data_IF_577274853903
#
_entry.id   IF_577274853903
#
_cell.length_a   1.000
_cell.length_b   1.000
_cell.length_c   1.000
_cell.angle_alpha   90.00
_cell.angle_beta   90.00
_cell.angle_gamma   90.00
#
_symmetry.space_group_name_H-M   'P 1'
#
loop_
_entity.id
_entity.type
_entity.pdbx_description
1 polymer ?
#
# COMPACT_ATOMS: atom_id res chain seq x y z
N UNK A 1 -12.34 12.49 -41.60
CA UNK A 1 -12.01 11.36 -41.07
C UNK A 1 -10.83 11.14 -39.65
N UNK A 2 -9.91 12.76 -39.76
CA UNK A 2 -9.20 12.50 -38.48
C UNK A 2 -9.84 12.84 -37.19
N UNK A 3 -10.97 13.77 -37.10
CA UNK A 3 -11.88 14.10 -35.74
C UNK A 3 -12.48 12.89 -35.75
N UNK A 4 -12.95 12.13 -35.81
CA UNK A 4 -13.63 10.96 -35.83
C UNK A 4 -12.54 9.90 -34.59
N UNK A 5 -11.68 9.62 -35.32
CA UNK A 5 -10.59 8.99 -34.50
C UNK A 5 -10.47 9.76 -33.27
N UNK A 6 -9.91 10.79 -33.00
CA UNK A 6 -10.00 11.72 -31.77
C UNK A 6 -10.94 11.14 -30.81
N UNK A 7 -12.13 11.41 -31.55
CA UNK A 7 -13.38 11.53 -30.94
C UNK A 7 -13.44 10.13 -29.51
N UNK A 8 -13.50 9.27 -30.72
CA UNK A 8 -12.72 7.61 -30.36
C UNK A 8 -12.42 7.40 -29.27
N UNK A 9 -11.53 7.85 -29.63
CA UNK A 9 -10.10 7.46 -28.49
C UNK A 9 -9.93 7.88 -27.09
N UNK A 10 -10.84 9.36 -27.13
CA UNK A 10 -11.11 9.92 -25.70
C UNK A 10 -12.63 8.84 -25.26
N UNK A 11 -13.50 8.76 -26.06
CA UNK A 11 -14.29 7.98 -25.79
C UNK A 11 -14.04 6.57 -24.94
N UNK A 12 -13.27 5.80 -25.52
CA UNK A 12 -12.50 4.49 -25.36
C UNK A 12 -11.89 4.66 -23.87
N UNK A 13 -10.82 5.52 -23.72
CA UNK A 13 -10.10 6.07 -22.62
C UNK A 13 -11.10 6.23 -21.20
N UNK A 14 -12.59 6.73 -21.07
CA UNK A 14 -13.29 6.94 -20.26
C UNK A 14 -14.25 5.90 -20.31
N UNK A 15 -14.12 4.71 -20.93
CA UNK A 15 -15.20 3.50 -20.60
C UNK A 15 -14.57 2.48 -19.81
N UNK A 16 -12.99 2.60 -20.26
CA UNK A 16 -12.53 1.66 -19.68
C UNK A 16 -11.45 2.14 -18.25
N UNK A 17 -11.42 3.55 -18.01
CA UNK A 17 -11.74 3.51 -16.45
C UNK A 17 -12.90 3.43 -15.30
N UNK A 18 -14.16 3.44 -16.45
CA UNK A 18 -14.78 3.13 -15.32
C UNK A 18 -15.36 1.74 -14.96
N UNK A 19 -14.76 0.72 -15.68
CA UNK A 19 -14.46 -0.90 -15.55
C UNK A 19 -14.18 -1.25 -14.43
N UNK A 20 -13.30 -0.57 -13.69
CA UNK A 20 -12.02 -1.19 -12.44
C UNK A 20 -12.80 -0.12 -11.23
N UNK A 21 -14.58 0.22 -11.21
CA UNK A 21 -14.13 1.58 -9.98
C UNK A 21 -14.80 0.47 -8.75
N UNK A 22 -14.26 0.39 -7.65
CA UNK A 22 -14.60 -0.28 -6.36
C UNK A 22 -15.62 0.59 -5.59
N UNK A 23 -16.56 -0.23 -4.34
CA UNK A 23 -17.35 0.63 -3.66
C UNK A 23 -16.41 0.32 -2.59
N UNK A 24 -15.69 1.64 -2.13
CA UNK A 24 -14.96 1.97 -1.27
C UNK A 24 -15.29 1.79 -0.14
N UNK A 25 -16.26 2.06 0.17
CA UNK A 25 -17.21 2.04 1.69
C UNK A 25 -17.21 0.46 2.07
N UNK A 26 -17.00 -0.19 0.89
CA UNK A 26 -17.42 -1.68 1.87
C UNK A 26 -16.06 -1.94 2.47
N UNK A 27 -14.53 -1.30 2.55
CA UNK A 27 -13.51 -1.80 2.92
C UNK A 27 -13.87 -0.92 4.25
N UNK A 28 -14.02 0.22 4.57
CA UNK A 28 -14.25 1.32 5.76
C UNK A 28 -15.36 2.59 5.42
N UNK A 29 -15.42 3.13 6.50
CA UNK A 29 -16.08 4.55 6.36
C UNK A 29 -15.32 5.03 7.25
N UNK A 30 -14.13 5.04 7.31
CA UNK A 30 -13.28 6.89 7.79
C UNK A 30 -13.06 7.01 6.44
N UNK A 31 -12.88 8.39 6.65
CA UNK A 31 -12.55 9.66 5.31
C UNK A 31 -11.73 10.00 5.13
N UNK A 32 -10.33 9.52 5.83
CA UNK A 32 -9.21 9.87 5.53
C UNK A 32 -8.66 8.12 4.90
N UNK A 33 -8.49 6.94 5.20
CA UNK A 33 -8.98 5.76 4.74
C UNK A 33 -9.47 5.95 3.60
N UNK A 34 -10.39 5.92 3.27
CA UNK A 34 -11.36 6.44 1.98
C UNK A 34 -10.77 7.12 1.07
N UNK A 35 -10.08 8.33 1.39
CA UNK A 35 -9.19 9.43 0.52
C UNK A 35 -7.71 8.69 -0.09
N UNK A 36 -7.66 7.84 1.14
CA UNK A 36 -6.30 6.54 0.78
C UNK A 36 -6.95 5.81 -0.56
N UNK A 37 -7.82 5.13 -0.23
CA UNK A 37 -7.85 4.45 -1.20
C UNK A 37 -8.52 4.81 -2.41
N UNK A 38 -9.45 5.99 -2.41
CA UNK A 38 -9.34 7.05 -4.02
C UNK A 38 -8.14 7.25 -4.44
N UNK A 39 -7.12 7.54 -3.77
CA UNK A 39 -5.54 7.72 -4.42
C UNK A 39 -5.23 6.49 -4.83
N UNK A 40 -5.53 5.46 -3.97
CA UNK A 40 -4.95 4.06 -5.18
C UNK A 40 -5.43 3.79 -6.10
N UNK A 41 -6.76 3.62 -6.35
CA UNK A 41 -8.00 3.50 -7.45
C UNK A 41 -7.29 4.70 -8.52
N UNK A 42 -7.41 5.82 -8.65
CA UNK A 42 -7.03 6.86 -9.23
C UNK A 42 -5.60 6.39 -10.15
N UNK A 43 -4.59 5.98 -9.22
CA UNK A 43 -3.47 5.46 -9.81
C UNK A 43 -3.23 4.02 -10.03
N UNK A 44 -4.40 3.02 -10.72
CA UNK A 44 -4.60 2.03 -11.47
C UNK A 44 -4.18 1.04 -10.07
N UNK A 45 -3.74 0.95 -9.17
CA UNK A 45 -3.19 0.42 -7.68
C UNK A 45 -4.56 -1.10 -7.43
N UNK A 46 -4.67 -1.50 -9.01
CA UNK A 46 -6.02 -2.22 -8.54
C UNK A 46 -5.93 -3.96 -7.97
N UNK A 47 -4.96 -4.17 -8.04
CA UNK A 47 -4.45 -5.24 -7.35
C UNK A 47 -4.28 -5.19 -5.73
N UNK A 48 -4.28 -4.15 -5.02
CA UNK A 48 -4.80 -3.91 -4.04
C UNK A 48 -6.38 -4.10 -3.47
N UNK A 49 -6.99 -3.85 -4.77
CA UNK A 49 -8.54 -4.21 -4.36
C UNK A 49 -8.80 -5.38 -4.35
N UNK A 50 -8.47 -6.40 -5.40
CA UNK A 50 -8.46 -7.40 -5.88
C UNK A 50 -8.48 -8.31 -4.18
N UNK A 51 -7.13 -8.07 -3.62
CA UNK A 51 -6.11 -8.86 -2.68
C UNK A 51 -7.80 -8.32 -1.23
N UNK A 52 -7.73 -6.95 -0.92
CA UNK A 52 -8.99 -6.76 -0.05
C UNK A 52 -10.45 -7.26 -0.30
N UNK A 53 -10.69 -7.44 -1.45
CA UNK A 53 -12.31 -8.11 -1.97
C UNK A 53 -11.69 -9.24 -1.74
N UNK A 54 -10.73 -10.13 -2.27
CA UNK A 54 -10.95 -11.80 -1.78
C UNK A 54 -10.61 -12.19 -0.41
N UNK A 55 -10.53 -11.11 0.39
CA UNK A 55 -9.72 -11.66 1.54
C UNK A 55 -11.17 -11.34 2.49
N UNK A 56 -12.51 -10.51 2.09
CA UNK A 56 -13.32 -9.79 2.74
C UNK A 56 -12.96 -8.91 3.78
N UNK A 57 -11.60 -7.85 3.62
CA UNK A 57 -10.68 -7.12 4.52
C UNK A 57 -11.34 -6.20 4.91
N UNK A 58 -11.60 -5.48 6.05
CA UNK A 58 -12.23 -3.87 6.74
C UNK A 58 -10.42 -3.44 6.56
N UNK A 59 -10.52 -2.14 6.75
CA UNK A 59 -9.42 -1.45 7.34
C UNK A 59 -10.33 -0.31 8.27
N UNK A 60 -9.11 -0.06 9.18
CA UNK A 60 -9.47 1.12 10.38
C UNK A 60 -7.98 1.61 11.09
N UNK A 61 -8.29 2.94 11.61
CA UNK A 61 -7.57 3.11 12.98
C UNK A 61 -7.59 2.63 13.69
N UNK A 62 -6.48 1.85 14.40
CA UNK A 62 -6.81 1.24 15.58
C UNK A 62 -5.57 1.89 16.02
N UNK A 63 -5.47 2.06 18.13
CA UNK A 63 -4.03 2.10 18.59
C UNK A 63 -3.48 0.68 18.83
N UNK A 64 -1.85 1.49 17.84
CA UNK A 64 -1.10 -0.39 18.50
C UNK A 64 -0.18 0.28 19.06
N UNK A 65 0.32 -1.07 19.89
CA UNK A 65 0.97 -0.29 21.36
C UNK A 65 2.56 -0.30 21.40
N UNK A 66 2.76 -0.74 20.16
CA UNK A 66 4.00 -0.50 19.49
C UNK A 66 4.22 0.55 18.65
N UNK A 67 4.98 1.82 18.69
CA UNK A 67 4.93 2.93 18.52
C UNK A 67 6.19 3.29 17.15
N UNK A 68 6.55 1.75 16.57
CA UNK A 68 7.76 1.44 15.64
C UNK A 68 6.89 0.58 14.61
N UNK A 69 5.22 -0.01 14.82
CA UNK A 69 4.51 -0.43 13.80
C UNK A 69 3.43 0.37 13.72
N UNK A 70 3.60 0.50 11.43
CA UNK A 70 2.65 1.54 11.41
C UNK A 70 1.50 0.84 11.20
N UNK A 71 1.21 -0.26 10.69
CA UNK A 71 0.14 -1.05 10.29
C UNK A 71 0.53 -2.68 10.76
N UNK A 72 -0.58 -2.87 10.71
CA UNK A 72 -0.53 -4.41 11.28
C UNK A 72 -1.86 -5.31 10.35
N UNK A 73 -1.73 -6.97 10.16
CA UNK A 73 -2.79 -7.66 9.57
C UNK A 73 -3.56 -7.94 10.91
N UNK A 74 -4.22 -7.92 10.77
CA UNK A 74 -5.59 -8.98 12.40
C UNK A 74 -6.59 -9.93 12.06
N UNK A 75 -7.43 -10.45 12.89
CA UNK A 75 -8.78 -10.80 12.80
C UNK A 75 -9.79 -10.17 13.84
N UNK A 76 -10.78 -10.06 12.87
CA UNK A 76 -12.01 -9.34 14.11
C UNK A 76 -12.29 -10.57 14.93
N UNK A 77 -13.39 -10.70 15.85
CA UNK A 77 -14.07 -11.54 16.38
C UNK A 77 -14.71 -12.98 15.69
N UNK A 78 -14.66 -12.35 14.79
CA UNK A 78 -15.82 -13.54 13.57
C UNK A 78 -14.97 -14.15 12.71
N UNK A 79 -13.18 -13.84 12.78
CA UNK A 79 -12.64 -14.55 12.24
C UNK A 79 -12.07 -13.71 10.93
N UNK A 80 -12.90 -12.87 10.68
CA UNK A 80 -12.42 -11.79 9.47
C UNK A 80 -11.08 -10.84 9.06
N UNK A 81 -10.45 -10.83 8.43
CA UNK A 81 -9.19 -10.22 8.49
C UNK A 81 -10.10 -8.69 8.13
N UNK A 82 -8.48 -7.66 8.78
CA UNK A 82 -8.95 -6.71 9.47
C UNK A 82 -7.64 -5.96 9.28
N UNK A 83 -7.55 -4.83 8.29
CA UNK A 83 -5.70 -4.25 8.57
C UNK A 83 -6.43 -2.85 9.66
N UNK A 84 -5.46 -3.07 10.77
CA UNK A 84 -5.20 -1.83 11.77
C UNK A 84 -4.07 -0.87 11.18
N UNK A 85 -4.20 0.12 11.12
CA UNK A 85 -3.71 1.42 10.44
C UNK A 85 -3.27 1.88 12.00
N UNK A 86 -2.25 2.25 12.61
CA UNK A 86 -1.64 3.11 13.69
C UNK A 86 -2.43 4.26 14.01
N UNK A 87 -3.29 4.56 14.84
CA UNK A 87 -3.61 5.63 15.22
C UNK A 87 -2.92 6.91 15.47
N UNK A 88 -1.47 6.76 15.48
CA UNK A 88 -0.50 7.76 15.80
C UNK A 88 -0.36 8.43 13.91
N UNK A 89 -0.65 7.47 13.40
CA UNK A 89 -0.31 8.34 11.69
C UNK A 89 -1.86 8.80 10.64
N UNK A 90 -2.89 9.04 11.82
CA UNK A 90 -4.25 9.39 11.84
C UNK A 90 -3.91 10.59 10.42
N UNK A 91 -3.09 11.72 11.06
CA UNK A 91 -2.77 13.20 10.74
C UNK A 91 -1.60 13.10 9.27
N UNK A 92 -1.18 11.76 8.93
CA UNK A 92 0.04 11.56 8.06
C UNK A 92 -0.94 11.68 6.30
N UNK A 93 0.04 12.17 5.47
CA UNK A 93 -0.02 12.42 4.23
C UNK A 93 -1.10 11.44 3.71
N UNK A 94 -1.84 11.40 3.14
CA UNK A 94 -2.96 10.09 2.41
C UNK A 94 -2.38 9.46 1.64
N UNK A 95 -1.01 9.60 0.55
CA UNK A 95 -0.15 9.15 -0.19
C UNK A 95 0.64 7.95 1.18
N UNK A 96 0.92 8.38 2.16
CA UNK A 96 1.75 7.53 3.07
C UNK A 96 0.92 6.22 3.37
N UNK A 97 -0.57 6.67 4.04
CA UNK A 97 -1.53 6.14 4.84
C UNK A 97 -2.30 4.94 3.32
N UNK A 98 -2.14 5.23 1.94
CA UNK A 98 -2.08 4.85 0.80
C UNK A 98 -0.96 3.76 0.33
N UNK A 99 0.48 3.94 0.72
CA UNK A 99 1.17 2.91 0.85
C UNK A 99 0.95 2.18 1.94
N UNK A 100 1.03 2.56 3.06
CA UNK A 100 0.64 1.55 4.06
C UNK A 100 -0.58 0.21 3.60
N UNK A 101 -1.86 0.75 2.78
CA UNK A 101 -2.62 0.10 3.12
C UNK A 101 -2.46 -1.00 1.53
N UNK A 102 -1.22 -0.85 0.75
CA UNK A 102 -1.24 -1.24 -0.01
C UNK A 102 -0.17 -2.39 0.02
N UNK A 103 0.86 -1.85 1.01
CA UNK A 103 1.75 -3.24 2.10
C UNK A 103 0.80 -4.07 2.17
N UNK A 104 -0.15 -4.06 3.41
CA UNK A 104 -0.94 -4.81 4.55
C UNK A 104 -2.08 -5.55 3.45
N UNK A 105 -2.36 -5.30 2.01
CA UNK A 105 -3.43 -5.84 1.26
C UNK A 105 -2.61 -7.15 0.73
N UNK A 106 -1.09 -7.35 0.63
CA UNK A 106 -0.30 -7.84 0.22
C UNK A 106 -0.21 -9.42 1.09
N UNK A 107 -0.44 -9.33 2.33
CA UNK A 107 -0.71 -10.39 3.29
C UNK A 107 -1.13 -11.13 3.54
N UNK A 108 -1.80 -12.41 2.79
CA UNK A 108 -2.43 -13.74 3.09
C UNK A 108 -2.96 -14.28 4.21
N UNK A 109 -1.67 -14.88 4.62
CA UNK A 109 -1.32 -15.61 5.93
C UNK A 109 -1.07 -14.99 7.23
N UNK A 110 -1.89 -15.79 7.52
CA UNK A 110 -1.32 -15.45 9.44
C UNK A 110 -0.19 -15.27 10.16
N UNK A 111 1.35 -15.86 9.40
CA UNK A 111 2.22 -15.32 9.50
C UNK A 111 2.99 -15.53 8.47
N UNK A 112 3.37 -14.26 8.20
CA UNK A 112 4.13 -13.61 7.22
C UNK A 112 5.38 -14.36 6.80
N UNK A 113 5.48 -14.92 5.74
CA UNK A 113 7.05 -15.76 5.20
C UNK A 113 8.07 -14.12 4.98
N UNK A 114 8.76 -14.25 4.84
CA UNK A 114 10.11 -13.16 4.20
C UNK A 114 9.92 -13.18 2.42
N UNK A 115 9.79 -13.99 1.79
CA UNK A 115 8.83 -13.66 0.44
C UNK A 115 7.38 -12.81 0.47
N UNK A 116 6.47 -12.94 1.51
CA UNK A 116 5.18 -12.29 1.27
C UNK A 116 5.71 -10.87 2.03
N UNK A 117 6.78 -11.02 2.99
CA UNK A 117 7.22 -9.28 3.59
C UNK A 117 8.08 -8.97 2.32
N UNK A 118 8.96 -9.50 1.71
CA UNK A 118 9.47 -8.75 0.54
C UNK A 118 8.60 -8.54 -0.74
N UNK A 119 7.81 -9.46 -1.08
CA UNK A 119 6.21 -8.54 -2.04
C UNK A 119 5.86 -7.82 -1.38
N UNK A 120 5.04 -7.51 0.42
CA UNK A 120 4.71 -6.70 0.93
C UNK A 120 5.30 -5.26 0.61
N UNK A 121 6.31 -5.02 1.20
CA UNK A 121 7.37 -3.97 1.44
C UNK A 121 8.01 -3.56 -0.24
N UNK A 122 8.20 -4.50 -1.18
CA UNK A 122 8.47 -4.09 -3.15
C UNK A 122 7.36 -3.05 -2.80
N UNK A 123 5.67 -3.37 -2.93
CA UNK A 123 4.68 -2.90 -3.20
C UNK A 123 4.16 -1.56 -2.24
N UNK A 124 4.65 -1.70 -1.00
CA UNK A 124 4.96 -0.08 -0.37
C UNK A 124 5.76 0.87 -1.34
N UNK A 125 6.88 0.68 -1.30
CA UNK A 125 7.87 1.44 -2.12
C UNK A 125 7.62 1.64 -3.27
N UNK A 126 7.26 0.68 -4.28
CA UNK A 126 6.80 1.35 -5.59
C UNK A 126 5.42 2.32 -5.60
N UNK A 127 4.44 1.71 -4.53
CA UNK A 127 3.35 2.62 -4.52
C UNK A 127 3.93 4.07 -3.78
N UNK A 128 5.32 3.86 -2.81
CA UNK A 128 5.63 5.60 -2.52
C UNK A 128 5.88 6.45 -3.96
N UNK A 129 7.06 5.75 -4.40
CA UNK A 129 7.60 6.23 -6.09
C UNK A 129 6.72 7.09 -6.93
N UNK A 130 5.21 6.14 -6.96
CA UNK A 130 4.47 6.32 -7.82
C UNK A 130 3.42 7.47 -7.16
N UNK A 131 3.27 7.53 -5.99
CA UNK A 131 2.36 8.71 -5.19
C UNK A 131 2.35 10.01 -4.42
N UNK A 132 3.60 9.70 -4.28
CA UNK A 132 4.81 11.04 -3.67
C UNK A 132 5.23 11.91 -5.03
N UNK A 133 4.44 13.04 -4.64
CA UNK A 133 4.31 14.79 -5.19
C UNK A 133 5.57 15.10 -5.57
N UNK A 134 5.73 15.69 -6.72
CA UNK A 134 6.88 16.32 -6.78
C UNK A 134 6.81 17.64 -6.66
N UNK A 135 7.82 18.53 -5.57
CA UNK A 135 8.17 19.35 -5.30
C UNK A 135 6.97 19.76 -4.28
N UNK A 136 6.66 18.65 -3.15
CA UNK A 136 5.55 18.53 -2.00
C UNK A 136 6.86 18.34 -0.42
N UNK A 137 6.83 19.23 0.17
CA UNK A 137 7.48 18.54 1.39
C UNK A 137 6.91 17.97 2.03
N UNK A 138 7.32 16.99 2.19
CA UNK A 138 6.50 15.66 3.45
C UNK A 138 6.60 16.08 5.08
N UNK A 139 6.34 15.96 5.88
CA UNK A 139 6.45 15.90 7.30
C UNK A 139 7.65 14.68 7.75
N UNK A 140 9.16 15.57 7.97
CA UNK A 140 10.15 14.43 8.56
C UNK A 140 9.86 13.78 9.73
N UNK A 141 8.74 12.59 9.67
CA UNK A 141 8.20 11.69 10.36
C UNK A 141 8.85 10.54 10.18
N UNK A 142 9.30 9.00 11.23
CA UNK A 142 9.75 8.00 10.88
C UNK A 142 9.15 7.19 9.73
N UNK A 143 7.71 7.26 9.85
CA UNK A 143 7.12 6.80 8.23
C UNK A 143 7.75 7.09 6.86
N UNK A 144 7.55 9.14 7.15
CA UNK A 144 8.41 9.45 6.09
C UNK A 144 9.84 9.19 5.29
N UNK A 145 10.42 8.93 6.64
CA UNK A 145 11.94 8.28 6.39
C UNK A 145 11.87 6.96 6.08
N UNK A 146 11.26 6.46 6.52
CA UNK A 146 11.03 4.78 6.05
C UNK A 146 10.86 5.08 4.11
N UNK A 147 9.33 5.76 4.41
CA UNK A 147 9.40 5.58 2.66
C UNK A 147 10.20 5.96 1.81
N UNK A 148 10.98 6.79 2.30
CA UNK A 148 12.00 7.38 1.17
C UNK A 148 13.35 6.51 1.11
N UNK A 149 13.58 5.71 2.13
CA UNK A 149 14.06 4.61 2.35
C UNK A 149 14.17 3.47 1.37
N UNK A 150 12.83 3.25 1.36
CA UNK A 150 12.40 2.09 0.63
C UNK A 150 12.51 2.42 -0.69
N UNK A 151 11.71 3.89 -1.18
CA UNK A 151 11.56 4.09 -2.46
C UNK A 151 13.37 4.06 -3.62
N UNK A 152 14.44 4.58 -2.89
CA UNK A 152 15.67 4.38 -2.99
C UNK A 152 16.14 3.04 -3.35
N UNK A 153 15.81 1.94 -2.23
CA UNK A 153 15.82 0.48 -2.49
C UNK A 153 15.64 0.12 -3.36
N UNK A 154 14.12 0.50 -4.11
CA UNK A 154 13.42 0.05 -4.81
C UNK A 154 13.89 0.50 -6.51
N UNK A 155 14.52 1.63 -6.05
CA UNK A 155 15.07 2.26 -7.75
C UNK A 155 16.28 1.77 -7.80
N UNK A 156 17.30 1.52 -6.85
CA UNK A 156 17.90 0.71 -7.10
C UNK A 156 18.41 -0.48 -7.23
N UNK A 157 17.29 -0.97 -7.04
CA UNK A 157 17.16 -2.50 -7.62
C UNK A 157 16.60 -2.42 -9.02
N UNK A 158 15.89 -1.63 -9.79
CA UNK A 158 15.23 -1.85 -10.83
C UNK A 158 16.95 -1.45 -11.62
N UNK A 159 17.72 -0.80 -11.24
CA UNK A 159 19.51 -0.20 -11.67
C UNK A 159 20.25 -1.26 -12.13
N UNK A 160 20.01 -2.05 -11.09
CA UNK A 160 21.38 -3.27 -10.49
C UNK A 160 20.82 -4.46 -11.12
N UNK A 161 19.32 -4.48 -11.04
CA UNK A 161 18.64 -6.20 -10.98
C UNK A 161 18.55 -6.69 -9.72
N UNK A 162 19.39 -6.59 -9.05
CA UNK A 162 19.01 -6.83 -7.34
C UNK A 162 18.03 -6.96 -6.56
N UNK A 163 17.59 -7.56 -5.73
CA UNK A 163 16.84 -7.82 -4.37
C UNK A 163 16.99 -6.80 -2.91
N UNK A 164 17.59 -5.63 -3.75
CA UNK A 164 17.77 -4.96 -1.92
C UNK A 164 17.06 -4.53 -0.75
N UNK A 165 15.62 -4.93 -1.43
CA UNK A 165 14.16 -4.76 -0.31
C UNK A 165 14.77 -6.23 0.62
N UNK A 166 14.77 -7.39 -0.09
CA UNK A 166 15.11 -8.31 0.34
C UNK A 166 15.91 -8.87 1.64
N UNK A 167 17.26 -8.37 0.70
CA UNK A 167 18.21 -8.13 1.78
C UNK A 167 17.84 -7.62 2.91
N UNK A 168 17.33 -6.04 2.73
CA UNK A 168 17.08 -5.41 3.93
C UNK A 168 16.07 -5.59 4.95
N UNK A 169 15.19 -6.83 4.37
CA UNK A 169 14.37 -7.86 5.40
C UNK A 169 14.95 -8.67 6.24
N UNK A 170 15.91 -9.49 5.23
CA UNK A 170 16.23 -10.86 5.58
C UNK A 170 17.88 -10.69 7.04
N UNK A 171 18.50 -9.28 6.73
CA UNK A 171 19.33 -8.50 7.61
C UNK A 171 18.49 -7.67 8.95
N UNK A 172 17.33 -7.81 8.61
CA UNK A 172 16.97 -6.83 10.07
C UNK A 172 16.61 -7.87 11.40
N UNK A 173 17.01 -7.53 12.69
CA UNK A 173 17.09 -8.20 13.67
C UNK A 173 15.68 -8.77 13.85
N UNK A 174 14.53 -7.70 13.57
CA UNK A 174 13.39 -8.13 13.75
C UNK A 174 12.81 -9.26 13.05
N UNK A 175 12.75 -9.14 11.75
CA UNK A 175 12.63 -10.10 10.90
C UNK A 175 13.29 -11.45 10.94
N UNK A 176 14.80 -11.27 11.11
CA UNK A 176 15.74 -12.75 11.90
C UNK A 176 14.76 -13.45 12.49
N UNK A 177 15.00 -12.69 13.31
CA UNK A 177 14.13 -13.78 14.71
C UNK A 177 12.48 -14.14 14.14
N UNK A 178 11.93 -13.39 13.55
CA UNK A 178 10.46 -14.07 12.81
C UNK A 178 10.62 -15.74 12.21
N UNK A 179 11.59 -15.00 11.16
CA UNK A 179 11.50 -16.32 10.05
C UNK A 179 12.41 -17.22 10.26
N UNK A 180 13.56 -17.12 11.83
CA UNK A 180 14.09 -17.72 12.13
C UNK A 180 15.10 -18.27 10.96
N UNK A 181 16.13 -17.38 10.25
CA UNK A 181 17.13 -16.76 9.31
C UNK A 181 18.49 -16.45 10.67
#
# INVERSE_FOLDING_TARGET
>A
MKKVLVTLFIFVSLTVSQAFAYNLKTFTSDSTILAAMELLQQNGEHEVFVNLKKNAVKVKFYTLSMSNVYAANSYDSYGRRVILINSAYKNAPIEQIACLIAHESCHVARKATLEEETTATSKEASCWVKLKKSGVVYPQTKLTKRLNNLADLHNDSIVDGNNYIEDKIASSSFYRTQFNL
#
